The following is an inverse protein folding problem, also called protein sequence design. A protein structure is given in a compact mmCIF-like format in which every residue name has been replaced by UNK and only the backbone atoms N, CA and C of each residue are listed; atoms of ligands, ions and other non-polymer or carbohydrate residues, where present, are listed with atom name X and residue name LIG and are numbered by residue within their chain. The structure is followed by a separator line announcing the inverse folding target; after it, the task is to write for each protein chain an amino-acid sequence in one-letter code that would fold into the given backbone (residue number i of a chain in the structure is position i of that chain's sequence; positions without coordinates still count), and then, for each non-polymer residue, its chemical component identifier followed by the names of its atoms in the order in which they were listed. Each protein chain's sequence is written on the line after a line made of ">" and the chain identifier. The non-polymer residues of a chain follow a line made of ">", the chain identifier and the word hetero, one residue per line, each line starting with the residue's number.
data_IF_528621575218
#
_entry.id   IF_528621575218
#
_cell.length_a   1.000
_cell.length_b   1.000
_cell.length_c   1.000
_cell.angle_alpha   90.00
_cell.angle_beta   90.00
_cell.angle_gamma   90.00
#
_symmetry.space_group_name_H-M   'P 1'
#
loop_
_entity.id
_entity.type
_entity.pdbx_description
1 polymer ?
#
# COMPACT_ATOMS: atom_id res chain seq x y z
N UNK A 1 16.41 -2.75 -2.31
CA UNK A 1 14.83 -2.69 -1.82
C UNK A 1 14.90 -1.60 -0.62
N UNK A 2 14.26 -0.50 -0.24
CA UNK A 2 13.98 -0.18 0.88
C UNK A 2 12.88 0.08 1.91
N UNK A 3 12.12 0.14 0.80
CA UNK A 3 10.31 -0.60 1.49
C UNK A 3 10.04 -2.16 0.57
N UNK A 4 9.33 -2.58 1.43
CA UNK A 4 8.39 -3.78 1.10
C UNK A 4 7.02 -3.90 1.62
N UNK A 5 6.13 -3.46 0.16
CA UNK A 5 4.51 -4.19 1.10
C UNK A 5 4.00 -5.32 0.59
N UNK A 6 3.83 -6.30 1.57
CA UNK A 6 3.25 -7.69 1.06
C UNK A 6 2.13 -7.85 1.63
N UNK A 7 1.32 -7.90 0.65
CA UNK A 7 -0.24 -8.78 1.29
C UNK A 7 -1.24 -7.52 2.41
N UNK A 8 -0.93 -6.42 2.37
CA UNK A 8 -1.27 -5.36 3.39
C UNK A 8 -2.93 -5.23 3.07
N UNK A 9 -3.08 -5.73 4.37
CA UNK A 9 -4.73 -6.07 4.86
C UNK A 9 -5.51 -4.63 5.91
N UNK A 10 -6.52 -3.79 5.83
CA UNK A 10 -7.20 -2.89 6.66
C UNK A 10 -8.12 -2.85 6.49
N UNK A 11 -9.04 -2.63 7.68
CA UNK A 11 -10.88 -3.00 8.06
C UNK A 11 -11.20 -1.63 8.73
N UNK A 12 -12.04 -1.37 8.66
CA UNK A 12 -12.79 -0.54 9.95
C UNK A 12 -14.13 -1.06 9.92
N UNK A 13 -14.49 -1.56 10.82
CA UNK A 13 -16.34 -1.74 11.18
C UNK A 13 -16.69 -2.62 10.27
N UNK A 14 -16.30 -3.21 9.38
CA UNK A 14 -16.64 -4.42 8.31
C UNK A 14 -16.52 -3.93 7.13
N UNK A 15 -15.97 -2.61 6.65
CA UNK A 15 -15.47 -1.79 5.64
C UNK A 15 -13.92 -2.65 5.45
N UNK A 16 -13.42 -3.13 4.12
CA UNK A 16 -12.18 -3.47 3.94
C UNK A 16 -11.44 -1.95 3.04
N UNK A 17 -10.89 -1.20 3.71
CA UNK A 17 -10.19 -0.27 3.31
C UNK A 17 -8.91 -0.50 2.52
N UNK A 18 -7.77 -1.27 2.70
CA UNK A 18 -6.81 -1.79 1.65
C UNK A 18 -7.38 -3.53 1.90
N UNK A 19 -7.14 -4.20 0.25
CA UNK A 19 -7.33 -5.34 0.67
C UNK A 19 -6.38 -6.17 -0.40
N UNK A 20 -5.39 -6.60 0.70
CA UNK A 20 -4.24 -7.37 0.23
C UNK A 20 -3.43 -6.93 -0.82
N UNK A 21 -2.90 -5.68 -0.44
CA UNK A 21 -1.89 -4.49 -1.23
C UNK A 21 -0.34 -5.23 -1.01
N UNK A 22 0.55 -5.50 -1.93
CA UNK A 22 1.77 -5.40 -2.72
C UNK A 22 2.48 -4.58 -3.24
N UNK A 23 3.61 -4.23 -2.80
CA UNK A 23 4.84 -3.22 -4.12
C UNK A 23 5.63 -3.21 -3.38
N UNK A 24 6.91 -2.80 -3.76
CA UNK A 24 8.28 -2.64 -3.21
C UNK A 24 8.66 -1.08 -4.00
N UNK A 25 9.50 -0.28 -3.14
CA UNK A 25 10.12 0.72 -3.70
C UNK A 25 11.82 0.48 -3.51
N UNK A 26 12.46 0.54 -4.70
CA UNK A 26 14.07 0.45 -4.30
C UNK A 26 14.41 1.95 -4.12
N UNK A 27 15.89 1.59 -3.93
CA UNK A 27 16.58 3.53 -3.09
C UNK A 27 16.53 4.09 -4.51
N UNK A 28 16.14 5.31 -4.38
CA UNK A 28 16.50 6.53 -5.22
C UNK A 28 15.04 6.68 -6.25
N UNK A 29 13.59 5.46 -6.23
CA UNK A 29 12.94 5.45 -6.61
C UNK A 29 11.98 6.56 -5.88
N UNK A 30 11.38 7.57 -7.18
CA UNK A 30 9.92 8.74 -6.38
C UNK A 30 8.65 8.33 -6.61
N UNK A 31 7.80 7.55 -5.63
CA UNK A 31 6.31 7.30 -5.73
C UNK A 31 5.50 8.45 -4.66
N UNK A 32 4.14 8.13 -5.70
CA UNK A 32 3.22 8.98 -4.74
C UNK A 32 2.22 7.92 -4.65
N UNK A 33 1.13 7.73 -3.92
CA UNK A 33 0.41 7.47 -4.18
C UNK A 33 -0.97 8.33 -3.95
N UNK A 34 -2.14 8.04 -4.34
CA UNK A 34 -3.25 8.59 -5.21
C UNK A 34 -4.43 7.97 -5.12
N UNK A 35 -6.08 8.05 -5.15
CA UNK A 35 -7.45 7.20 -4.89
C UNK A 35 -8.27 8.51 -4.70
N UNK A 36 -9.56 8.29 -5.48
CA UNK A 36 -10.55 8.69 -5.00
C UNK A 36 -10.66 9.38 -3.96
N UNK A 37 -11.36 10.67 -3.11
CA UNK A 37 -11.87 10.85 -2.29
C UNK A 37 -12.25 10.34 -1.21
#
# INVERSE_FOLDING_TARGET
>A
MILGVEKVKKSFDGFVAINGVSFSIPKGEICSIIGPN
#
